data_IF_176413863102
#
_entry.id   IF_176413863102
#
_cell.length_a   1.000
_cell.length_b   1.000
_cell.length_c   1.000
_cell.angle_alpha   90.00
_cell.angle_beta   90.00
_cell.angle_gamma   90.00
#
_symmetry.space_group_name_H-M   'P 1'
#
loop_
_entity.id
_entity.type
_entity.pdbx_description
1 polymer ?
#
# COMPACT_ATOMS: atom_id res chain seq x y z
N UNK A 1 -33.66 -17.16 15.17
CA UNK A 1 -31.90 -17.61 15.29
C UNK A 1 -31.44 -16.45 16.01
N UNK A 2 -30.72 -16.84 17.12
CA UNK A 2 -29.85 -15.81 18.02
C UNK A 2 -28.47 -15.75 17.55
N UNK A 3 -28.52 -14.60 16.52
CA UNK A 3 -26.82 -13.97 16.01
C UNK A 3 -26.19 -13.87 17.41
N UNK A 4 -25.38 -14.87 17.20
CA UNK A 4 -24.01 -14.67 18.58
C UNK A 4 -23.48 -13.05 18.19
N UNK A 5 -23.05 -12.27 19.39
CA UNK A 5 -22.41 -11.45 19.37
C UNK A 5 -20.91 -11.42 18.32
N UNK A 6 -20.47 -12.68 17.97
CA UNK A 6 -18.90 -12.60 17.90
C UNK A 6 -19.44 -13.07 16.04
N UNK A 7 -20.31 -12.89 15.83
CA UNK A 7 -20.92 -13.78 14.14
C UNK A 7 -20.08 -12.27 13.15
N UNK A 8 -20.06 -12.20 11.96
CA UNK A 8 -19.36 -11.63 11.26
C UNK A 8 -20.60 -10.70 10.76
N UNK A 9 -20.50 -9.68 10.62
CA UNK A 9 -21.00 -8.30 9.90
C UNK A 9 -21.00 -8.13 8.41
N UNK A 10 -21.70 -7.98 7.99
CA UNK A 10 -21.73 -7.25 6.57
C UNK A 10 -20.70 -6.13 6.08
N UNK A 11 -20.48 -5.12 7.20
CA UNK A 11 -19.68 -4.26 7.55
C UNK A 11 -17.95 -4.77 7.86
N UNK A 12 -17.97 -5.54 8.46
CA UNK A 12 -16.65 -6.44 8.87
C UNK A 12 -16.36 -7.01 7.60
N UNK A 13 -17.35 -8.04 7.06
CA UNK A 13 -17.11 -8.32 5.48
C UNK A 13 -16.29 -7.49 4.86
N UNK A 14 -17.21 -6.47 4.93
CA UNK A 14 -16.72 -5.91 3.71
C UNK A 14 -15.05 -4.61 4.12
N UNK A 15 -15.12 -4.48 5.27
CA UNK A 15 -13.50 -3.80 5.53
C UNK A 15 -12.54 -5.21 5.45
N UNK A 16 -13.08 -6.34 5.46
CA UNK A 16 -12.11 -7.66 4.98
C UNK A 16 -11.87 -8.00 3.38
N UNK A 17 -12.98 -7.81 2.45
CA UNK A 17 -12.68 -7.96 1.33
C UNK A 17 -11.68 -6.61 0.58
N UNK A 18 -11.81 -5.02 1.39
CA UNK A 18 -11.28 -4.07 1.27
C UNK A 18 -9.76 -4.70 0.97
N UNK A 19 -9.36 -5.19 2.59
CA UNK A 19 -7.83 -5.51 2.85
C UNK A 19 -7.63 -6.50 2.01
N UNK A 20 -8.19 -7.18 1.05
CA UNK A 20 -7.95 -8.49 0.11
C UNK A 20 -7.42 -7.97 -1.17
N UNK A 21 -8.38 -7.10 -1.48
CA UNK A 21 -8.17 -6.58 -2.52
C UNK A 21 -6.95 -5.70 -2.89
N UNK A 22 -6.56 -5.02 -1.27
CA UNK A 22 -5.11 -3.92 -1.60
C UNK A 22 -3.62 -4.72 -1.26
N UNK A 23 -4.23 -5.80 -0.33
CA UNK A 23 -2.73 -6.73 -0.33
C UNK A 23 -2.64 -8.07 -1.52
N UNK A 24 -3.30 -7.82 -2.21
CA UNK A 24 -3.38 -8.83 -3.09
C UNK A 24 -3.41 -8.64 -4.52
N UNK A 25 -4.24 -7.82 -5.25
CA UNK A 25 -4.42 -7.63 -6.63
C UNK A 25 -3.75 -6.59 -6.73
N UNK A 26 -3.78 -5.40 -5.68
CA UNK A 26 -3.37 -3.81 -5.41
C UNK A 26 -1.63 -4.09 -5.45
N UNK A 27 -1.30 -4.82 -4.50
CA UNK A 27 -0.12 -4.92 -4.18
C UNK A 27 0.79 -5.76 -5.09
N UNK A 28 0.39 -6.53 -5.99
CA UNK A 28 0.29 -7.38 -7.05
C UNK A 28 0.71 -6.17 -8.38
N UNK A 29 0.15 -5.39 -8.94
CA UNK A 29 0.04 -4.31 -9.72
C UNK A 29 0.92 -3.49 -9.15
N UNK A 30 1.13 -3.09 -7.77
CA UNK A 30 2.42 -2.24 -7.84
C UNK A 30 3.42 -2.93 -7.79
N UNK A 31 3.73 -4.09 -7.82
CA UNK A 31 4.93 -4.85 -7.62
C UNK A 31 5.60 -4.84 -9.46
N UNK A 32 4.02 -4.62 -10.30
CA UNK A 32 4.17 -4.61 -11.93
C UNK A 32 4.96 -3.38 -12.26
N UNK A 33 4.45 -2.62 -11.64
CA UNK A 33 4.95 -1.29 -12.05
C UNK A 33 6.45 -0.79 -11.55
N UNK A 34 6.61 -1.50 -10.40
CA UNK A 34 8.24 -1.39 -10.24
C UNK A 34 9.13 -2.31 -10.48
N UNK A 35 8.65 -3.80 -11.32
CA UNK A 35 9.32 -4.18 -12.21
C UNK A 35 9.45 -3.45 -13.75
N UNK A 36 8.50 -2.69 -14.04
CA UNK A 36 8.55 -2.23 -15.27
C UNK A 36 9.39 -0.62 -15.27
N UNK A 37 9.59 0.17 -14.23
CA UNK A 37 10.29 0.80 -13.66
C UNK A 37 11.95 0.54 -13.26
N UNK A 38 12.19 -0.10 -12.90
CA UNK A 38 13.49 -1.04 -11.79
C UNK A 38 13.43 -2.32 -12.20
N UNK A 39 13.77 -2.96 -13.31
CA UNK A 39 14.37 -4.22 -13.62
C UNK A 39 15.36 -4.87 -12.25
N UNK A 40 14.44 -6.46 -11.98
CA UNK A 40 15.16 -6.94 -11.22
C UNK A 40 16.87 -6.57 -10.80
N UNK A 41 17.14 -7.11 -11.86
CA UNK A 41 18.77 -7.16 -11.86
C UNK A 41 19.37 -5.32 -11.59
N UNK A 42 18.68 -4.40 -11.57
CA UNK A 42 19.26 -2.98 -11.70
C UNK A 42 18.79 -2.51 -10.36
N UNK A 43 18.41 -3.23 -9.62
CA UNK A 43 17.38 -2.75 -8.41
C UNK A 43 18.57 -2.61 -7.08
N UNK A 44 19.72 -2.99 -7.31
CA UNK A 44 20.65 -3.04 -5.70
C UNK A 44 21.56 -1.37 -6.60
N UNK A 45 22.08 -1.28 -7.55
CA UNK A 45 22.49 -0.32 -7.47
C UNK A 45 21.30 0.90 -7.92
N UNK A 46 20.06 0.97 -8.18
CA UNK A 46 19.18 1.82 -8.22
C UNK A 46 19.35 2.25 -6.43
N UNK A 47 18.61 1.06 -5.56
CA UNK A 47 18.45 1.45 -4.07
C UNK A 47 19.77 1.98 -3.85
N UNK A 48 20.90 1.56 -3.72
CA UNK A 48 22.25 2.37 -3.50
C UNK A 48 22.54 4.12 -3.70
N UNK A 49 22.18 4.29 -4.90
CA UNK A 49 21.82 5.38 -5.36
C UNK A 49 21.19 6.37 -4.68
N UNK A 50 19.83 5.83 -4.36
CA UNK A 50 19.02 6.83 -3.43
C UNK A 50 18.63 6.34 -2.61
N UNK A 51 19.23 5.70 -1.87
CA UNK A 51 19.42 5.40 -0.35
C UNK A 51 19.41 6.34 0.61
N UNK A 52 19.31 7.36 0.59
CA UNK A 52 18.83 8.58 1.51
C UNK A 52 17.73 9.39 1.02
N UNK A 53 17.30 9.12 -0.17
CA UNK A 53 15.62 9.77 0.10
C UNK A 53 15.00 7.82 1.21
N UNK A 54 15.25 6.90 1.44
CA UNK A 54 14.44 5.86 1.95
C UNK A 54 14.50 6.09 3.22
N UNK A 55 14.68 7.31 4.00
CA UNK A 55 14.01 7.83 5.59
C UNK A 55 13.43 7.29 6.40
N UNK A 56 12.33 6.62 5.30
CA UNK A 56 11.16 6.21 5.87
C UNK A 56 10.75 4.72 6.25
N UNK A 57 11.55 3.82 5.50
CA UNK A 57 11.53 2.47 5.94
C UNK A 57 11.65 2.10 7.23
N UNK A 58 11.09 0.90 7.28
CA UNK A 58 11.00 0.32 8.71
C UNK A 58 12.40 -0.41 8.76
N UNK A 59 12.79 -1.26 9.68
CA UNK A 59 14.31 -1.63 9.74
C UNK A 59 13.74 -2.67 9.15
N UNK A 60 13.27 -3.61 9.17
CA UNK A 60 13.02 -4.89 8.30
C UNK A 60 12.48 -4.99 6.78
N UNK A 61 12.04 -3.76 6.87
CA UNK A 61 11.67 -3.17 4.88
C UNK A 61 13.11 -2.67 4.84
N UNK A 62 14.08 -1.71 5.45
CA UNK A 62 15.39 -1.77 5.00
C UNK A 62 15.92 -3.06 4.96
N UNK A 63 16.43 -4.32 5.93
CA UNK A 63 17.18 -5.09 5.84
C UNK A 63 16.38 -6.12 4.44
N UNK A 64 14.89 -5.70 4.32
CA UNK A 64 14.17 -7.11 3.07
C UNK A 64 15.30 -5.92 1.50
N UNK A 65 15.53 -4.86 1.53
CA UNK A 65 15.72 -4.70 0.22
C UNK A 65 17.14 -4.38 0.12
N UNK A 66 18.20 -4.33 1.33
CA UNK A 66 19.55 -3.97 1.44
C UNK A 66 19.69 -5.26 2.54
N UNK A 67 19.77 -6.08 2.10
CA UNK A 67 20.34 -7.26 3.30
C UNK A 67 21.95 -7.37 3.06
N UNK A 68 22.44 -7.96 4.77
CA UNK A 68 23.72 -7.60 5.39
C UNK A 68 24.18 -8.63 4.41
N UNK A 69 24.15 -9.30 3.78
CA UNK A 69 25.13 -10.00 2.82
C UNK A 69 25.42 -9.18 1.88
N UNK A 70 25.01 -7.94 1.33
CA UNK A 70 25.47 -6.86 0.68
C UNK A 70 25.21 -7.36 -0.85
N UNK A 71 23.91 -8.38 -1.05
CA UNK A 71 23.59 -8.84 -2.76
C UNK A 71 21.91 -9.49 -1.92
N UNK A 72 21.15 -8.35 -3.07
CA UNK A 72 19.37 -8.38 -2.41
C UNK A 72 19.73 -9.61 -4.14
N UNK A 73 19.35 -11.09 -3.58
CA UNK A 73 18.80 -11.51 -5.04
C UNK A 73 17.09 -11.79 -4.63
N UNK A 74 16.44 -11.06 -4.42
CA UNK A 74 15.18 -11.11 -4.01
C UNK A 74 14.31 -10.81 -5.57
N UNK A 75 12.67 -11.34 -5.40
CA UNK A 75 11.92 -11.00 -5.88
C UNK A 75 11.15 -10.10 -5.23
N UNK A 76 9.80 -9.33 -6.09
CA UNK A 76 9.58 -8.22 -5.66
C UNK A 76 8.26 -8.86 -4.90
N UNK A 77 7.59 -10.32 -4.86
CA UNK A 77 7.15 -10.56 -4.35
C UNK A 77 6.79 -10.80 -2.76
N UNK A 78 8.18 -10.53 -1.82
CA UNK A 78 8.06 -10.16 -0.43
C UNK A 78 7.85 -8.27 -0.23
N UNK A 79 7.53 -7.84 -1.04
CA UNK A 79 7.17 -6.45 -0.96
C UNK A 79 5.70 -6.04 -0.26
N UNK A 80 5.71 -5.57 0.94
CA UNK A 80 4.22 -4.74 0.83
C UNK A 80 3.95 -3.95 0.53
N UNK A 81 2.42 -3.53 0.71
CA UNK A 81 2.00 -2.50 -0.07
C UNK A 81 3.01 -0.87 0.10
N UNK A 82 3.38 -0.84 1.72
CA UNK A 82 3.52 0.09 2.07
C UNK A 82 5.24 0.60 1.92
N UNK A 83 5.93 -0.93 1.41
CA UNK A 83 7.73 -0.69 1.07
C UNK A 83 7.27 0.02 -0.32
N UNK A 84 5.95 -1.05 -1.63
CA UNK A 84 5.99 -0.70 -2.39
C UNK A 84 5.81 1.08 -2.84
N UNK A 85 4.92 1.52 -2.38
CA UNK A 85 4.56 2.89 -2.32
C UNK A 85 5.62 3.98 -1.99
N UNK A 86 6.58 3.57 -1.13
CA UNK A 86 8.18 4.53 -0.41
C UNK A 86 8.64 4.20 -1.96
N UNK A 87 9.09 3.43 -2.48
CA UNK A 87 10.29 2.54 -3.78
C UNK A 87 9.83 3.52 -4.68
N UNK A 88 8.20 3.69 -5.23
CA UNK A 88 7.54 4.44 -6.36
C UNK A 88 7.76 5.88 -6.44
N UNK A 89 7.12 6.12 -5.17
CA UNK A 89 7.39 7.24 -4.91
C UNK A 89 8.58 8.00 -5.09
N UNK A 90 9.65 7.52 -4.56
CA UNK A 90 11.26 8.06 -4.63
C UNK A 90 12.09 7.44 -5.55
N UNK A 91 12.39 6.31 -6.12
CA UNK A 91 13.31 5.62 -6.77
C UNK A 91 13.17 5.67 -8.14
N UNK A 92 11.23 5.27 -8.58
CA UNK A 92 11.24 5.14 -10.20
C UNK A 92 10.86 6.60 -10.60
N UNK A 93 10.98 7.94 -10.24
CA UNK A 93 11.07 8.98 -10.91
C UNK A 93 9.33 9.01 -11.36
N UNK A 94 8.84 8.87 -10.60
CA UNK A 94 7.56 8.82 -11.73
C UNK A 94 6.87 10.60 -10.99
N UNK A 95 6.68 11.47 -11.76
CA UNK A 95 6.12 12.48 -11.42
C UNK A 95 5.43 12.65 -10.79
N UNK A 96 5.19 13.60 -9.45
CA UNK A 96 4.12 13.75 -8.43
C UNK A 96 3.19 14.01 -9.47
N UNK A 97 2.10 13.73 -9.07
CA UNK A 97 0.52 14.49 -9.26
C UNK A 97 0.29 15.76 -9.21
N UNK A 98 -0.70 16.26 -9.51
CA UNK A 98 -0.42 17.99 -9.24
C UNK A 98 -0.86 18.81 -7.82
N UNK A 99 -1.11 18.27 -6.76
CA UNK A 99 -0.98 18.14 -5.24
C UNK A 99 -0.01 17.80 -4.31
N UNK A 100 1.16 16.76 -5.25
CA UNK A 100 1.77 16.46 -4.93
C UNK A 100 1.68 14.62 -3.68
N UNK A 101 2.90 14.18 -3.70
CA UNK A 101 2.73 13.11 -3.31
C UNK A 101 2.24 13.29 -1.61
N UNK A 102 0.86 12.25 -1.50
CA UNK A 102 0.90 12.42 -0.23
C UNK A 102 0.03 13.23 0.62
N UNK A 103 -0.76 13.63 -0.73
CA UNK A 103 -2.02 14.45 -0.61
C UNK A 103 -2.96 13.92 -1.59
N UNK A 104 -3.94 14.13 -1.15
CA UNK A 104 -5.59 13.71 -1.85
C UNK A 104 -5.20 14.20 -3.23
N UNK A 105 -5.14 13.14 -4.61
CA UNK A 105 -5.61 13.76 -5.48
C UNK A 105 -6.70 14.36 -6.25
N UNK A 106 -6.66 15.44 -7.45
CA UNK A 106 -7.54 15.62 -7.74
C UNK A 106 -8.59 14.47 -8.61
N UNK A 107 -9.63 14.76 -8.28
CA UNK A 107 -10.70 13.46 -9.02
C UNK A 107 -10.11 13.59 -10.38
N UNK A 108 -9.90 14.39 -11.07
CA UNK A 108 -9.94 14.08 -12.55
C UNK A 108 -8.68 14.01 -13.28
N UNK A 109 -7.54 13.53 -11.91
CA UNK A 109 -6.24 13.11 -12.29
C UNK A 109 -6.00 12.03 -12.31
N UNK A 110 -5.99 11.67 -13.91
CA UNK A 110 -5.50 10.12 -14.00
C UNK A 110 -4.41 10.02 -14.09
N UNK A 111 -2.87 10.48 -13.65
CA UNK A 111 -1.31 10.22 -13.71
C UNK A 111 -1.38 9.16 -12.81
N UNK A 112 -0.19 8.16 -13.02
CA UNK A 112 0.39 7.01 -13.01
C UNK A 112 -0.07 7.32 -11.06
N UNK A 113 0.85 8.19 -10.47
CA UNK A 113 1.22 9.37 -9.33
C UNK A 113 -0.28 9.25 -8.83
N UNK A 114 -0.96 9.35 -9.08
CA UNK A 114 -2.37 10.04 -8.80
C UNK A 114 -3.04 8.46 -8.46
N UNK A 115 -3.13 7.98 -9.03
CA UNK A 115 -3.81 6.22 -9.36
C UNK A 115 -3.21 5.36 -8.02
N UNK A 116 -1.55 5.81 -7.99
CA UNK A 116 -0.83 4.52 -6.79
C UNK A 116 -1.31 5.85 -5.87
N UNK A 117 -1.31 7.05 -5.57
CA UNK A 117 -2.07 7.72 -3.86
C UNK A 117 -3.79 7.11 -3.65
N UNK A 118 -4.27 6.88 -4.93
CA UNK A 118 -5.86 6.71 -4.46
C UNK A 118 -5.61 5.57 -3.51
N UNK A 119 -4.57 4.79 -4.09
CA UNK A 119 -4.57 3.01 -3.51
C UNK A 119 -4.04 3.50 -2.04
N UNK A 120 -3.07 4.16 -2.42
CA UNK A 120 -2.55 4.22 -0.87
C UNK A 120 -3.36 4.95 -0.02
N UNK A 121 -4.35 5.96 -0.58
CA UNK A 121 -5.46 6.77 0.49
C UNK A 121 -6.18 5.42 1.41
N UNK A 122 -6.99 4.63 0.18
CA UNK A 122 -8.27 3.15 0.52
C UNK A 122 -7.60 2.82 1.51
N UNK A 123 -6.13 2.25 1.61
CA UNK A 123 -5.14 0.94 2.80
C UNK A 123 -5.36 2.13 3.91
N UNK A 124 -4.91 3.64 3.85
CA UNK A 124 -4.75 4.53 5.35
C UNK A 124 -6.58 4.55 5.78
N UNK A 125 -7.38 4.68 5.19
CA UNK A 125 -8.84 4.74 5.45
C UNK A 125 -9.33 3.79 5.95
N UNK A 126 -9.21 2.21 5.36
CA UNK A 126 -9.59 0.88 6.11
C UNK A 126 -8.69 0.62 6.92
N UNK A 127 -7.71 1.10 7.29
CA UNK A 127 -7.21 0.48 8.41
C UNK A 127 -7.76 1.53 9.64
N UNK A 128 -8.24 2.75 9.47
CA UNK A 128 -8.92 3.28 9.98
C UNK A 128 -10.03 2.99 10.79
N UNK A 129 -10.87 2.55 9.73
CA UNK A 129 -12.37 1.83 9.96
C UNK A 129 -11.79 0.54 10.65
N UNK A 130 -10.88 0.00 10.60
CA UNK A 130 -10.57 -1.38 11.21
C UNK A 130 -10.49 -0.73 12.86
N UNK A 131 -10.02 -0.08 13.14
CA UNK A 131 -9.35 0.60 14.65
C UNK A 131 -10.95 1.19 15.27
N UNK A 132 -11.47 1.36 14.27
CA UNK A 132 -12.87 2.70 14.85
C UNK A 132 -14.12 1.80 14.74
N UNK A 133 -14.34 -0.03 14.46
CA UNK A 133 -15.14 -0.57 14.40
C UNK A 133 -16.22 -1.26 13.45
N UNK A 134 -16.43 -0.65 12.41
CA UNK A 134 -16.63 -1.34 11.32
C UNK A 134 -16.17 0.25 9.81
N UNK A 135 -16.31 -1.01 9.03
CA UNK A 135 -16.56 0.09 7.89
C UNK A 135 -18.05 0.23 7.09
N UNK A 136 -18.72 1.12 7.16
CA UNK A 136 -20.01 1.46 6.56
C UNK A 136 -20.04 0.92 4.89
N UNK A 137 -21.24 0.53 4.59
CA UNK A 137 -21.63 0.38 2.76
C UNK A 137 -21.39 1.29 2.21
N UNK A 138 -21.49 2.51 2.55
CA UNK A 138 -21.40 3.83 1.77
C UNK A 138 -19.75 3.90 1.69
N UNK A 139 -18.89 3.86 2.39
CA UNK A 139 -17.50 3.84 2.71
C UNK A 139 -17.17 2.86 1.56
N UNK A 140 -17.47 1.39 2.16
CA UNK A 140 -17.20 0.24 1.31
C UNK A 140 -16.89 0.45 -0.08
N UNK A 141 -18.43 1.21 -0.75
CA UNK A 141 -18.50 1.26 -2.56
C UNK A 141 -18.17 2.26 -2.73
N UNK A 142 -17.50 3.66 -1.69
CA UNK A 142 -16.84 4.96 -2.43
C UNK A 142 -15.29 4.22 -2.33
N UNK A 143 -14.80 3.36 -1.20
CA UNK A 143 -13.47 2.92 -1.21
C UNK A 143 -13.23 1.70 -2.72
N UNK A 144 -14.06 1.15 -2.68
CA UNK A 144 -14.30 -0.08 -3.67
C UNK A 144 -13.88 0.81 -5.44
N UNK A 145 -15.13 1.53 -4.95
CA UNK A 145 -15.04 2.12 -6.60
C UNK A 145 -13.62 3.01 -7.29
N UNK A 146 -13.19 3.71 -5.98
CA UNK A 146 -12.09 3.99 -6.06
C UNK A 146 -10.89 3.39 -6.50
N UNK A 147 -10.89 2.46 -6.07
CA UNK A 147 -9.87 1.27 -6.47
C UNK A 147 -9.37 0.79 -6.95
N UNK A 148 -11.04 0.42 -7.39
CA UNK A 148 -11.38 -0.24 -9.15
C UNK A 148 -10.82 0.50 -10.56
N UNK A 149 -11.29 1.89 -10.14
CA UNK A 149 -10.31 3.05 -10.81
C UNK A 149 -9.29 3.12 -11.03
N UNK A 150 -8.43 3.37 -9.97
CA UNK A 150 -7.31 3.36 -10.27
C UNK A 150 -6.65 2.19 -10.73
N UNK A 151 -6.67 0.85 -10.23
CA UNK A 151 -6.61 -0.21 -10.72
C UNK A 151 -6.48 -0.49 -12.53
N UNK A 152 -7.74 -0.26 -13.01
CA UNK A 152 -8.20 0.03 -13.97
C UNK A 152 -7.04 1.15 -15.01
N UNK A 153 -7.31 2.40 -14.41
CA UNK A 153 -5.86 3.52 -15.10
C UNK A 153 -5.03 2.77 -15.08
N UNK A 154 -4.34 2.22 -13.95
CA UNK A 154 -3.00 1.07 -13.65
C UNK A 154 -2.92 0.59 -15.18
N UNK A 155 -4.14 -0.46 -14.95
CA UNK A 155 -3.67 -2.06 -16.57
C UNK A 155 -3.71 -1.20 -17.84
N UNK A 156 -4.41 -0.31 -18.21
CA UNK A 156 -4.59 0.62 -19.04
C UNK A 156 -3.03 1.09 -19.56
N UNK A 157 -2.23 2.00 -18.57
CA UNK A 157 -1.30 2.39 -18.59
C UNK A 157 -0.08 1.19 -19.17
N UNK A 158 0.18 0.64 -17.99
CA UNK A 158 0.89 -0.81 -18.65
C UNK A 158 0.67 -1.95 -19.65
N UNK A 159 -0.77 -1.81 -20.47
CA UNK A 159 -1.39 -2.52 -21.32
C UNK A 159 -1.26 -3.78 -20.47
N UNK A 160 -1.70 -4.16 -19.78
CA UNK A 160 -2.29 -5.55 -18.42
C UNK A 160 -2.87 -6.41 -18.92
N UNK A 161 -3.88 -5.80 -20.04
CA UNK A 161 -5.29 -6.60 -20.31
C UNK A 161 -6.23 -6.54 -19.33
N UNK A 162 -6.06 -5.51 -18.40
CA UNK A 162 -7.20 -5.11 -17.34
C UNK A 162 -6.89 -6.24 -16.37
N UNK A 163 -5.81 -7.40 -15.96
CA UNK A 163 -5.58 -8.63 -14.91
C UNK A 163 -6.43 -8.29 -14.01
N UNK A 164 -5.73 -6.93 -13.51
CA UNK A 164 -5.80 -6.76 -12.25
C UNK A 164 -7.32 -6.23 -11.86
N UNK A 165 -7.97 -5.40 -12.72
CA UNK A 165 -8.95 -5.27 -12.57
C UNK A 165 -10.60 -6.34 -12.30
N UNK A 166 -9.82 -7.40 -13.23
CA UNK A 166 -10.32 -8.40 -13.03
C UNK A 166 -10.36 -9.32 -12.01
N UNK A 167 -9.48 -9.33 -11.35
CA UNK A 167 -9.37 -10.04 -10.37
C UNK A 167 -10.10 -8.91 -8.90
N UNK A 168 -9.59 -7.90 -9.03
CA UNK A 168 -10.84 -7.21 -8.07
C UNK A 168 -12.40 -6.84 -8.38
N UNK A 169 -13.02 -7.11 -9.95
CA UNK A 169 -14.31 -7.91 -10.24
C UNK A 169 -14.70 -9.09 -9.38
N UNK A 170 -13.93 -9.71 -9.66
CA UNK A 170 -13.88 -10.68 -8.82
C UNK A 170 -14.32 -11.31 -8.02
N UNK A 171 -12.94 -10.39 -6.67
CA UNK A 171 -12.76 -10.45 -5.49
C UNK A 171 -14.34 -9.54 -4.98
N UNK A 172 -15.05 -9.06 -5.69
CA UNK A 172 -16.53 -8.42 -5.19
C UNK A 172 -17.06 -9.16 -4.89
N UNK A 173 -18.01 -10.13 -5.71
CA UNK A 173 -18.50 -11.61 -5.90
C UNK A 173 -17.85 -12.28 -4.81
N UNK A 174 -16.70 -12.54 -4.22
CA UNK A 174 -16.29 -14.18 -4.09
C UNK A 174 -16.61 -13.77 -2.30
N UNK A 175 -17.25 -14.95 -2.01
CA UNK A 175 -17.29 -15.39 -0.46
C UNK A 175 -16.34 -15.31 0.23
N UNK A 176 -15.99 -14.70 1.17
CA UNK A 176 -15.65 -14.18 2.04
C UNK A 176 -15.44 -15.40 3.27
N UNK A 177 -14.12 -16.09 3.33
CA UNK A 177 -13.68 -16.73 4.12
C UNK A 177 -13.45 -16.50 5.59
N UNK A 178 -14.24 -16.95 6.72
CA UNK A 178 -13.80 -16.19 8.03
C UNK A 178 -12.13 -16.49 8.66
N UNK A 179 -11.65 -17.05 8.32
CA UNK A 179 -10.17 -17.43 8.58
C UNK A 179 -9.41 -16.29 7.64
N UNK A 180 -9.37 -16.24 6.19
CA UNK A 180 -8.69 -15.41 5.64
C UNK A 180 -8.75 -14.10 5.51
N UNK A 181 -10.40 -13.50 5.83
CA UNK A 181 -10.88 -12.33 6.65
C UNK A 181 -10.07 -11.96 7.33
N UNK A 182 -10.16 -12.90 8.88
CA UNK A 182 -9.05 -12.22 9.50
C UNK A 182 -7.41 -12.32 9.60
N UNK A 183 -6.95 -13.31 8.75
CA UNK A 183 -5.77 -12.98 8.22
C UNK A 183 -5.42 -11.57 7.63
N UNK A 184 -6.14 -11.56 6.57
CA UNK A 184 -5.88 -10.06 5.80
C UNK A 184 -5.98 -9.06 6.97
N UNK A 185 -6.87 -8.60 7.88
CA UNK A 185 -6.84 -7.35 8.51
C UNK A 185 -6.00 -7.35 9.78
N UNK A 186 -5.70 -8.74 9.88
CA UNK A 186 -4.82 -8.60 10.65
C UNK A 186 -3.08 -8.21 10.44
N UNK A 187 -2.80 -9.18 9.07
CA UNK A 187 -1.92 -8.08 8.63
C UNK A 187 -1.71 -6.87 8.05
N UNK A 188 -3.15 -6.45 7.66
CA UNK A 188 -2.75 -5.00 7.36
C UNK A 188 -2.84 -4.11 8.46
N UNK A 189 -3.02 -4.07 9.70
CA UNK A 189 -3.09 -3.72 11.13
C UNK A 189 -1.29 -3.87 11.43
N UNK A 190 -0.95 -4.93 11.48
CA UNK A 190 0.40 -5.05 11.44
C UNK A 190 1.50 -4.15 10.77
N UNK A 191 1.04 -4.29 9.51
CA UNK A 191 1.81 -2.82 8.90
C UNK A 191 1.68 -1.69 8.92
N UNK A 192 0.42 -0.85 9.10
CA UNK A 192 0.00 0.02 9.76
C UNK A 192 1.18 0.28 11.01
N UNK A 193 0.96 -0.79 12.03
CA UNK A 193 1.22 -0.78 13.24
C UNK A 193 2.82 -0.13 13.57
N UNK A 194 3.80 -1.09 12.62
CA UNK A 194 4.94 -0.95 11.86
C UNK A 194 5.65 0.50 11.17
N UNK A 195 4.54 0.91 10.64
CA UNK A 195 4.97 2.54 9.36
C UNK A 195 4.77 3.30 10.74
N UNK A 196 3.49 3.05 11.45
CA UNK A 196 3.79 4.21 12.50
C UNK A 196 4.25 4.58 13.69
N UNK A 197 5.06 2.96 14.50
CA UNK A 197 6.41 3.14 15.25
C UNK A 197 7.81 3.86 14.25
N UNK A 198 7.81 3.72 13.05
CA UNK A 198 9.00 4.22 12.57
C UNK A 198 8.47 5.60 11.92
N UNK A 199 7.37 5.56 12.00
CA UNK A 199 7.23 7.47 11.83
C UNK A 199 8.00 8.33 12.85
N UNK A 200 6.94 7.87 13.93
CA UNK A 200 7.64 8.24 15.45
C UNK A 200 8.86 8.69 15.79
N UNK A 201 9.51 7.12 14.96
CA UNK A 201 11.18 6.99 15.60
C UNK A 201 11.77 8.19 14.32
N UNK A 202 11.20 8.42 13.30
CA UNK A 202 12.22 9.10 12.46
C UNK A 202 11.79 10.83 13.03
N UNK A 203 10.10 10.85 13.55
CA UNK A 203 10.08 12.51 13.78
C UNK A 203 10.71 12.68 15.29
N UNK A 204 11.46 11.82 15.83
CA UNK A 204 12.27 12.29 16.71
C UNK A 204 13.64 12.26 16.85
N UNK A 205 13.65 11.37 16.01
CA UNK A 205 15.52 11.96 15.49
C UNK A 205 15.54 13.31 14.73
N UNK A 206 14.56 13.16 13.99
CA UNK A 206 14.78 15.06 13.36
C UNK A 206 14.23 16.06 14.42
N UNK A 207 13.87 15.61 15.15
CA UNK A 207 13.65 16.58 16.60
C UNK A 207 14.88 16.85 17.52
N UNK A 208 15.58 15.44 17.37
CA UNK A 208 17.20 15.38 18.51
C UNK A 208 18.18 15.91 17.63
N UNK A 209 17.83 16.20 16.37
CA UNK A 209 19.01 16.61 15.45
C UNK A 209 18.70 18.43 15.38
N UNK A 210 17.52 18.82 15.40
CA UNK A 210 16.89 20.57 15.47
C UNK A 210 17.52 20.60 17.01
N UNK A 211 17.31 20.70 17.73
CA UNK A 211 17.69 20.57 19.28
C UNK A 211 18.95 20.61 19.80
N UNK A 212 19.69 20.04 19.04
CA UNK A 212 21.67 19.82 19.30
C UNK A 212 22.01 20.85 18.29
N UNK A 213 22.00 21.55 17.49
CA UNK A 213 22.51 22.11 16.80
C UNK A 213 21.82 23.76 17.14
N UNK A 214 20.83 23.60 17.86
CA UNK A 214 20.32 25.05 18.68
C UNK A 214 21.28 25.66 20.06
N UNK A 215 22.19 24.78 20.37
CA UNK A 215 23.29 24.88 21.07
C UNK A 215 24.77 24.50 20.82
#
# INVERSE_FOLDING_TARGET
MATSKYSSTEETTNASRVSRVLLDPCTAQLRDILRHYVPPHTFPQVIQRHRLKLTKLTKPQMDLILPRSGHYTGNYNDFDISLLYILLRNICNIPPHTKGWGKDPDPNDKSLAANIERIRNARNTTVGHMISSSLSNSDFNKIWSTVRAAVLSIDNDLNNNQQYKKAVDFLKCEVMDPEMAKQYNTRLREQKKEDTETRKMVEGKISCIIYSNLH
#
